data_IF_558312465430
#
_entry.id   IF_558312465430
#
_cell.length_a   1.000
_cell.length_b   1.000
_cell.length_c   1.000
_cell.angle_alpha   90.00
_cell.angle_beta   90.00
_cell.angle_gamma   90.00
#
_symmetry.space_group_name_H-M   'P 1'
#
loop_
_entity.id
_entity.type
_entity.pdbx_description
1 polymer ?
#
# COMPACT_ATOMS: atom_id res chain seq x y z
N UNK A 1 -47.21 5.48 10.07
CA UNK A 1 -46.34 6.88 10.93
C UNK A 1 -45.45 6.40 11.49
N UNK A 2 -45.44 5.37 12.75
CA UNK A 2 -44.08 4.65 13.36
C UNK A 2 -42.90 4.54 12.39
N UNK A 3 -43.29 3.55 10.92
CA UNK A 3 -42.17 3.42 10.31
C UNK A 3 -41.53 4.38 9.59
N UNK A 4 -42.28 5.31 9.20
CA UNK A 4 -41.38 6.53 8.68
C UNK A 4 -40.76 7.36 9.39
N UNK A 5 -40.65 7.41 10.96
CA UNK A 5 -40.15 8.17 12.13
C UNK A 5 -39.14 7.18 12.40
N UNK A 6 -39.25 5.65 12.20
CA UNK A 6 -38.02 4.68 12.57
C UNK A 6 -36.72 4.82 11.38
N UNK A 7 -37.69 4.73 9.93
CA UNK A 7 -36.86 5.51 8.76
C UNK A 7 -35.50 6.44 8.83
N UNK A 8 -36.47 7.54 9.55
CA UNK A 8 -35.85 8.56 9.55
C UNK A 8 -34.83 8.85 10.52
N UNK A 9 -35.14 8.79 11.52
CA UNK A 9 -33.48 8.46 12.79
C UNK A 9 -33.12 7.62 12.46
N UNK A 10 -32.93 6.74 11.90
CA UNK A 10 -32.17 5.68 11.07
C UNK A 10 -30.71 6.26 10.12
N UNK A 11 -31.81 7.26 9.64
CA UNK A 11 -30.70 7.82 8.05
C UNK A 11 -30.79 9.34 8.85
N UNK A 12 -30.69 9.88 9.83
CA UNK A 12 -29.93 10.42 10.63
C UNK A 12 -28.89 10.49 11.36
N UNK A 13 -29.33 9.51 12.14
CA UNK A 13 -27.90 8.79 13.10
C UNK A 13 -27.14 8.00 11.96
N UNK A 14 -26.96 7.42 10.84
CA UNK A 14 -25.71 6.76 9.57
C UNK A 14 -25.45 8.49 9.04
N UNK A 15 -26.32 9.84 8.71
CA UNK A 15 -25.44 10.70 8.47
C UNK A 15 -24.63 11.31 9.62
N UNK A 16 -24.60 11.07 10.65
CA UNK A 16 -23.93 11.89 11.79
C UNK A 16 -22.51 11.37 12.02
N UNK A 17 -23.20 9.47 11.88
CA UNK A 17 -21.74 8.30 12.48
C UNK A 17 -20.90 9.09 11.16
N UNK A 18 -21.10 8.75 9.95
CA UNK A 18 -20.37 8.86 8.76
C UNK A 18 -19.84 10.09 8.36
N UNK A 19 -20.63 11.34 9.16
CA UNK A 19 -19.56 12.24 8.98
C UNK A 19 -18.95 13.38 10.47
N UNK A 20 -19.11 12.20 11.51
CA UNK A 20 -18.21 12.03 12.46
C UNK A 20 -17.17 11.06 12.44
N UNK A 21 -17.12 9.79 11.22
CA UNK A 21 -15.99 9.12 11.31
C UNK A 21 -14.85 9.80 10.26
N UNK A 22 -15.82 10.88 9.28
CA UNK A 22 -15.07 11.60 8.59
C UNK A 22 -14.37 12.66 8.74
N UNK A 23 -14.40 13.20 9.90
CA UNK A 23 -13.95 14.35 10.52
C UNK A 23 -12.84 13.23 11.90
N UNK A 24 -13.06 12.31 12.53
CA UNK A 24 -12.30 11.52 13.36
C UNK A 24 -10.90 11.24 12.84
N UNK A 25 -11.09 10.53 11.64
CA UNK A 25 -10.03 9.92 11.08
C UNK A 25 -9.28 10.65 10.88
N UNK A 26 -9.25 12.28 11.02
CA UNK A 26 -7.82 13.38 11.17
C UNK A 26 -7.15 13.30 12.33
N UNK A 27 -7.89 12.89 13.53
CA UNK A 27 -7.32 12.81 14.81
C UNK A 27 -6.47 11.54 15.37
N UNK A 28 -5.84 10.55 14.65
CA UNK A 28 -5.76 10.14 14.03
C UNK A 28 -4.29 9.86 15.46
N UNK A 29 -3.77 10.97 15.48
CA UNK A 29 -2.44 11.57 16.43
C UNK A 29 -2.82 11.62 17.84
N UNK A 30 -4.27 11.65 17.96
CA UNK A 30 -4.33 11.92 19.64
C UNK A 30 -5.03 10.71 20.21
N UNK A 31 -5.73 9.93 18.85
CA UNK A 31 -6.43 8.51 19.67
C UNK A 31 -5.89 7.79 18.65
N UNK A 32 -4.92 6.17 18.69
CA UNK A 32 -4.71 5.31 17.28
C UNK A 32 -6.31 4.99 17.44
N UNK A 33 -7.28 4.40 17.90
CA UNK A 33 -8.50 3.94 17.00
C UNK A 33 -8.90 4.74 16.33
N UNK A 34 -8.92 6.71 16.65
CA UNK A 34 -9.05 7.23 15.33
C UNK A 34 -8.79 7.01 14.25
N UNK A 35 -6.96 6.68 13.84
CA UNK A 35 -6.63 6.33 12.74
C UNK A 35 -7.05 5.38 12.38
N UNK A 36 -8.12 4.14 12.76
CA UNK A 36 -8.39 3.08 12.04
C UNK A 36 -9.26 3.48 10.80
N UNK A 37 -10.15 4.43 11.34
CA UNK A 37 -10.86 5.16 10.62
C UNK A 37 -11.00 6.07 8.83
N UNK A 38 -9.21 6.02 9.08
CA UNK A 38 -8.66 6.41 7.69
C UNK A 38 -9.19 5.58 6.94
N UNK A 39 -9.01 4.40 7.24
CA UNK A 39 -8.98 3.22 5.84
C UNK A 39 -10.19 2.80 5.36
N UNK A 40 -11.50 3.28 6.24
CA UNK A 40 -12.41 3.27 5.57
C UNK A 40 -13.40 4.31 4.64
N UNK A 41 -12.51 5.03 4.01
CA UNK A 41 -12.85 6.35 3.66
C UNK A 41 -13.56 6.52 2.40
N UNK A 42 -12.85 5.09 1.13
CA UNK A 42 -14.18 4.79 0.09
C UNK A 42 -15.42 4.13 0.87
N UNK A 43 -15.77 3.30 2.14
CA UNK A 43 -16.73 2.92 2.18
C UNK A 43 -17.49 4.72 2.90
N UNK A 44 -17.52 5.40 3.80
CA UNK A 44 -17.74 6.38 3.53
C UNK A 44 -18.35 7.15 2.77
N UNK A 45 -17.80 7.67 1.74
CA UNK A 45 -18.23 8.09 0.02
C UNK A 45 -19.64 7.05 -0.14
N UNK A 46 -19.49 5.88 -0.42
CA UNK A 46 -20.20 4.80 -0.98
C UNK A 46 -22.08 4.77 0.58
N UNK A 47 -21.20 5.43 1.52
CA UNK A 47 -22.66 5.70 2.52
C UNK A 47 -23.04 6.77 2.64
N UNK A 48 -22.31 7.76 2.47
CA UNK A 48 -22.90 9.41 2.28
C UNK A 48 -23.40 9.42 1.44
N UNK A 49 -23.42 8.84 -0.24
CA UNK A 49 -24.21 8.95 -1.01
C UNK A 49 -25.24 8.77 -0.97
N UNK A 50 -25.10 7.46 -0.57
CA UNK A 50 -26.91 6.56 -0.07
C UNK A 50 -27.65 7.15 0.72
N UNK A 51 -26.91 7.53 2.08
CA UNK A 51 -27.91 8.40 2.99
C UNK A 51 -28.01 9.66 2.22
N UNK A 52 -27.40 10.58 1.64
CA UNK A 52 -27.80 11.30 0.95
C UNK A 52 -29.32 11.30 -0.35
N UNK A 53 -28.95 10.45 -1.02
CA UNK A 53 -29.99 10.39 -1.98
C UNK A 53 -31.49 9.76 -1.31
N UNK A 54 -31.69 9.32 -0.17
CA UNK A 54 -32.33 8.77 1.08
C UNK A 54 -32.95 10.17 1.48
N UNK A 55 -32.15 11.06 1.96
CA UNK A 55 -32.96 12.09 3.04
C UNK A 55 -33.20 12.93 1.21
N UNK A 56 -32.73 12.91 0.48
CA UNK A 56 -33.50 14.11 -0.85
C UNK A 56 -34.45 13.24 -1.13
N UNK A 57 -34.88 12.14 -1.09
CA UNK A 57 -35.81 11.34 -1.53
C UNK A 57 -36.88 11.83 0.03
N UNK A 58 -37.13 12.12 1.15
CA UNK A 58 -37.10 12.57 2.07
C UNK A 58 -37.71 13.68 2.04
N UNK A 59 -37.22 14.46 1.35
CA UNK A 59 -37.13 16.01 0.54
C UNK A 59 -36.19 16.77 2.21
N UNK A 60 -35.67 16.25 2.80
CA UNK A 60 -34.79 17.01 4.12
C UNK A 60 -34.03 17.68 3.70
N UNK A 61 -34.04 19.13 3.75
CA UNK A 61 -32.96 20.42 3.62
C UNK A 61 -31.86 19.43 4.21
N UNK A 62 -31.29 18.82 5.25
CA UNK A 62 -30.25 18.42 5.90
C UNK A 62 -29.45 17.75 4.87
N UNK A 63 -29.94 16.53 4.27
CA UNK A 63 -29.05 16.63 2.83
C UNK A 63 -27.75 16.85 2.44
N UNK A 64 -28.00 18.58 2.62
CA UNK A 64 -26.55 19.30 1.98
C UNK A 64 -25.90 19.22 3.07
N UNK A 65 -25.88 18.96 4.25
CA UNK A 65 -25.02 18.93 5.34
C UNK A 65 -23.94 17.84 4.63
N UNK A 66 -24.03 16.86 4.32
CA UNK A 66 -23.21 15.99 3.91
C UNK A 66 -22.47 15.62 2.39
N UNK A 67 -22.61 17.28 1.93
CA UNK A 67 -21.41 17.24 0.49
C UNK A 67 -20.31 18.14 1.37
N UNK A 68 -20.17 18.62 2.41
CA UNK A 68 -18.49 18.57 3.36
C UNK A 68 -18.25 17.42 3.50
N UNK A 69 -18.59 16.58 4.28
CA UNK A 69 -17.47 15.06 4.61
C UNK A 69 -17.51 14.36 2.98
N UNK A 70 -18.77 14.45 2.15
CA UNK A 70 -18.49 13.79 0.92
C UNK A 70 -17.04 14.29 0.14
N UNK A 71 -17.38 15.95 -0.22
CA UNK A 71 -16.07 16.41 -0.85
C UNK A 71 -14.92 16.01 0.14
N UNK A 72 -14.85 16.15 1.38
CA UNK A 72 -13.66 15.81 1.81
C UNK A 72 -12.98 14.19 1.36
N UNK A 73 -13.80 13.57 1.75
CA UNK A 73 -13.34 11.65 1.24
C UNK A 73 -12.70 12.10 -0.41
N UNK A 74 -13.86 12.61 -1.33
CA UNK A 74 -13.96 12.37 -2.80
C UNK A 74 -12.22 13.28 -3.16
N UNK A 75 -12.06 14.52 -2.33
CA UNK A 75 -10.82 14.94 -2.33
C UNK A 75 -9.93 14.19 -2.36
N UNK A 76 -9.24 13.27 -0.89
CA UNK A 76 -8.55 12.40 -0.86
C UNK A 76 -8.49 11.42 -2.00
N UNK A 77 -9.47 11.18 -2.19
CA UNK A 77 -9.48 9.53 -2.95
C UNK A 77 -9.80 9.81 -4.63
N UNK A 78 -10.09 11.17 -5.16
CA UNK A 78 -9.60 11.84 -6.73
C UNK A 78 -8.45 10.84 -7.27
N UNK A 79 -7.07 11.35 -6.39
CA UNK A 79 -5.84 11.34 -7.35
C UNK A 79 -6.16 9.77 -7.50
N UNK A 80 -6.69 9.07 -7.49
CA UNK A 80 -6.17 7.66 -7.26
C UNK A 80 -7.21 6.95 -9.11
N UNK A 81 -8.64 7.93 -9.05
CA UNK A 81 -9.16 7.84 -10.25
C UNK A 81 -9.28 8.86 -11.66
N UNK A 82 -7.94 9.63 -11.16
CA UNK A 82 -7.64 10.27 -12.37
C UNK A 82 -7.03 9.99 -13.48
N UNK A 83 -7.98 10.49 -14.63
CA UNK A 83 -6.77 9.77 -15.99
C UNK A 83 -5.05 9.74 -16.01
N UNK A 84 -4.55 8.25 -16.04
CA UNK A 84 -3.20 8.74 -16.32
C UNK A 84 -2.87 8.99 -17.46
N UNK A 85 -2.16 9.39 -17.79
CA UNK A 85 -1.38 9.76 -19.03
C UNK A 85 -1.08 8.31 -19.66
N UNK A 86 -0.98 8.41 -20.95
CA UNK A 86 -0.68 7.38 -22.04
C UNK A 86 1.10 6.89 -22.01
N UNK A 87 1.06 5.77 -20.85
CA UNK A 87 2.47 5.63 -20.90
C UNK A 87 3.13 4.92 -21.35
N UNK A 88 4.57 5.27 -21.91
CA UNK A 88 5.15 3.94 -22.68
C UNK A 88 5.63 2.85 -21.81
N UNK A 89 5.91 1.73 -22.32
CA UNK A 89 6.39 0.42 -21.70
C UNK A 89 7.24 0.61 -20.24
N UNK A 90 7.12 -0.26 -19.63
CA UNK A 90 7.86 -0.34 -18.46
C UNK A 90 9.31 -0.06 -19.15
N UNK A 91 10.02 0.33 -18.01
CA UNK A 91 11.75 0.11 -18.31
C UNK A 91 11.67 -0.80 -17.62
N UNK A 92 11.17 -1.50 -16.21
CA UNK A 92 11.24 -2.51 -15.88
C UNK A 92 10.36 -2.74 -14.75
N UNK A 93 10.02 -4.55 -14.42
CA UNK A 93 8.94 -4.88 -13.53
C UNK A 93 8.87 -5.65 -12.68
N UNK A 94 7.92 -5.03 -11.70
CA UNK A 94 8.21 -5.71 -9.89
C UNK A 94 6.92 -6.40 -9.81
N UNK A 95 7.39 -7.40 -9.01
CA UNK A 95 5.65 -8.44 -8.37
C UNK A 95 6.33 -8.27 -6.64
N UNK A 96 5.73 -7.96 -5.94
CA UNK A 96 5.75 -8.13 -4.51
C UNK A 96 4.57 -8.52 -4.02
N UNK A 97 5.12 -10.19 -3.11
CA UNK A 97 3.91 -10.92 -2.92
C UNK A 97 4.09 -11.20 -0.87
N UNK A 98 3.26 -10.40 -0.19
CA UNK A 98 3.14 -11.08 0.91
C UNK A 98 2.88 -12.26 1.25
N UNK A 99 3.50 -13.37 1.13
CA UNK A 99 3.21 -14.33 1.21
C UNK A 99 2.27 -15.38 2.52
N UNK A 100 1.87 -14.48 3.81
CA UNK A 100 1.36 -15.22 4.85
C UNK A 100 1.78 -16.56 5.18
N UNK A 101 3.16 -16.73 5.62
CA UNK A 101 3.90 -17.63 5.83
C UNK A 101 4.07 -18.88 4.62
N UNK A 102 3.38 -19.65 5.12
CA UNK A 102 3.46 -21.05 4.13
C UNK A 102 2.98 -21.13 2.64
N UNK A 103 2.73 -19.97 1.96
CA UNK A 103 1.62 -20.47 1.07
C UNK A 103 2.30 -20.40 -0.47
N UNK A 104 2.77 -21.53 -0.49
CA UNK A 104 3.10 -21.62 -1.90
C UNK A 104 2.97 -21.07 -3.08
N UNK A 105 1.63 -21.19 -3.54
CA UNK A 105 1.28 -20.40 -4.72
C UNK A 105 1.22 -19.16 -4.91
N UNK A 106 1.71 -18.41 -3.72
CA UNK A 106 2.58 -17.01 -4.09
C UNK A 106 3.84 -17.31 -4.86
N UNK A 107 4.92 -18.02 -4.27
CA UNK A 107 5.62 -18.63 -5.43
C UNK A 107 5.93 -19.13 -6.58
N UNK A 108 4.74 -19.75 -7.15
CA UNK A 108 4.42 -19.89 -8.36
C UNK A 108 4.05 -18.78 -9.12
N UNK A 109 2.96 -18.04 -8.52
CA UNK A 109 2.45 -16.80 -9.07
C UNK A 109 4.01 -16.15 -9.49
N UNK A 110 4.60 -15.63 -8.49
CA UNK A 110 6.48 -14.77 -9.07
C UNK A 110 6.92 -15.53 -10.16
N UNK A 111 7.11 -16.73 -10.05
CA UNK A 111 7.94 -17.72 -11.03
C UNK A 111 6.61 -17.36 -12.72
N UNK A 112 5.60 -16.95 -12.42
CA UNK A 112 5.06 -17.09 -13.25
C UNK A 112 4.67 -15.88 -13.69
N UNK A 113 5.02 -15.16 -13.34
CA UNK A 113 4.36 -14.11 -13.47
C UNK A 113 5.81 -12.61 -14.52
N UNK A 114 6.91 -13.72 -14.24
CA UNK A 114 7.93 -13.32 -15.03
C UNK A 114 8.61 -11.63 -15.15
N UNK A 115 8.34 -11.04 -14.33
CA UNK A 115 8.66 -9.51 -13.95
C UNK A 115 10.55 -10.13 -13.61
N UNK A 116 10.70 -8.39 -13.83
CA UNK A 116 12.12 -8.00 -13.80
C UNK A 116 12.63 -8.75 -12.26
N UNK A 117 11.85 -7.80 -11.19
CA UNK A 117 12.48 -7.92 -9.54
C UNK A 117 11.21 -8.77 -9.21
N UNK A 118 11.44 -9.66 -8.15
CA UNK A 118 10.89 -10.38 -7.25
C UNK A 118 11.05 -10.08 -5.85
N UNK A 119 10.00 -9.51 -5.22
CA UNK A 119 9.98 -9.02 -3.32
C UNK A 119 8.88 -10.00 -2.79
N UNK A 120 9.62 -10.76 -1.90
CA UNK A 120 8.78 -11.56 -0.93
C UNK A 120 8.65 -11.00 0.25
N UNK A 121 7.42 -11.11 0.98
CA UNK A 121 7.44 -10.96 2.52
C UNK A 121 6.61 -12.02 3.38
N UNK A 122 7.06 -11.77 4.43
CA UNK A 122 6.78 -13.40 5.44
C UNK A 122 7.43 -14.60 4.87
N UNK A 123 8.40 -14.54 4.01
CA UNK A 123 9.21 -15.53 3.91
C UNK A 123 9.70 -16.85 4.94
N UNK A 124 9.00 -17.97 5.33
CA UNK A 124 9.55 -18.24 6.36
C UNK A 124 10.66 -19.31 5.73
N UNK A 125 11.68 -19.84 6.22
CA UNK A 125 12.60 -20.97 6.46
C UNK A 125 12.02 -22.01 5.59
N UNK A 126 11.10 -22.28 5.74
CA UNK A 126 10.53 -23.81 4.67
C UNK A 126 10.21 -23.00 3.42
N UNK A 127 9.29 -22.06 3.08
CA UNK A 127 9.52 -21.70 1.79
C UNK A 127 10.98 -20.96 1.04
N UNK A 128 11.98 -20.91 1.88
CA UNK A 128 12.74 -20.13 1.25
C UNK A 128 13.51 -21.28 0.67
N UNK A 129 13.61 -22.66 1.07
CA UNK A 129 14.05 -23.62 0.55
C UNK A 129 13.60 -24.05 -0.64
N UNK A 130 12.54 -23.61 -1.04
CA UNK A 130 11.90 -24.00 -2.47
C UNK A 130 12.61 -22.77 -3.37
N UNK A 131 12.90 -21.75 -2.86
CA UNK A 131 12.99 -20.45 -3.62
C UNK A 131 13.50 -21.04 -5.50
N UNK A 132 14.76 -21.49 -4.92
CA UNK A 132 16.04 -21.84 -6.53
C UNK A 132 15.14 -22.56 -7.19
N UNK A 133 14.65 -23.87 -6.62
CA UNK A 133 13.80 -25.13 -7.59
C UNK A 133 12.28 -24.46 -8.33
N UNK A 134 11.56 -23.55 -7.39
CA UNK A 134 10.05 -23.14 -8.15
C UNK A 134 10.54 -21.28 -9.07
N UNK A 135 11.21 -21.16 -8.58
CA UNK A 135 11.99 -19.60 -9.28
C UNK A 135 13.57 -20.06 -10.20
N UNK A 136 13.61 -20.83 -10.74
CA UNK A 136 14.98 -21.46 -11.77
C UNK A 136 15.25 -20.09 -12.53
N UNK A 137 14.60 -19.61 -13.13
CA UNK A 137 14.46 -18.31 -13.87
C UNK A 137 15.53 -17.04 -13.17
N UNK A 138 15.27 -17.26 -11.76
CA UNK A 138 15.18 -16.36 -10.63
C UNK A 138 17.02 -16.33 -10.16
N UNK A 139 17.82 -15.07 -9.96
CA UNK A 139 18.84 -15.39 -9.45
C UNK A 139 18.40 -15.13 -7.75
N UNK A 140 18.53 -15.53 -6.69
CA UNK A 140 18.56 -14.73 -5.53
C UNK A 140 19.62 -13.77 -4.75
N UNK A 141 19.07 -12.72 -4.48
CA UNK A 141 20.18 -11.92 -4.29
C UNK A 141 20.17 -11.77 -2.79
N UNK A 142 19.25 -11.37 -2.34
CA UNK A 142 19.54 -11.75 -0.61
C UNK A 142 18.07 -12.37 0.19
N UNK A 143 18.77 -13.36 0.55
CA UNK A 143 17.13 -13.54 1.98
C UNK A 143 17.00 -13.34 3.27
N UNK A 144 16.43 -13.21 4.00
CA UNK A 144 16.31 -13.28 5.25
C UNK A 144 14.96 -13.71 5.87
N UNK A 145 15.29 -15.57 5.94
CA UNK A 145 13.53 -16.03 6.12
C UNK A 145 13.50 -15.81 7.74
N UNK A 146 12.28 -15.46 8.48
CA UNK A 146 11.99 -16.05 9.70
C UNK A 146 10.80 -16.36 9.74
N UNK A 147 10.45 -17.32 10.92
CA UNK A 147 9.35 -18.28 11.45
C UNK A 147 8.68 -17.06 11.97
N UNK A 148 8.57 -15.74 11.67
CA UNK A 148 7.43 -15.00 12.39
C UNK A 148 7.17 -13.96 11.23
N UNK A 149 6.67 -13.02 11.19
CA UNK A 149 5.95 -12.35 9.74
C UNK A 149 7.02 -11.56 9.10
N UNK A 150 8.14 -11.51 9.50
CA UNK A 150 9.08 -10.21 9.08
C UNK A 150 10.26 -10.63 8.07
N UNK A 151 9.95 -12.27 7.64
CA UNK A 151 11.04 -12.78 6.74
C UNK A 151 10.83 -12.02 5.31
N UNK A 152 11.67 -12.33 4.58
CA UNK A 152 11.95 -11.62 3.42
C UNK A 152 12.88 -12.00 2.55
N UNK A 153 12.54 -11.72 0.98
CA UNK A 153 13.76 -11.57 0.09
C UNK A 153 13.47 -10.82 -1.20
N UNK A 154 14.55 -10.39 -1.77
CA UNK A 154 15.13 -9.90 -2.97
C UNK A 154 15.55 -11.02 -4.22
N UNK A 155 14.87 -11.40 -5.25
CA UNK A 155 15.30 -11.99 -6.00
C UNK A 155 15.35 -10.85 -7.47
N UNK A 156 16.20 -11.83 -8.46
CA UNK A 156 16.50 -10.58 -9.97
C UNK A 156 16.59 -11.55 -11.15
N UNK A 157 15.46 -11.37 -12.11
CA UNK A 157 15.70 -12.62 -13.40
C UNK A 157 16.94 -11.92 -13.75
N UNK A 158 17.16 -13.70 -14.16
CA UNK A 158 19.01 -14.07 -14.30
C UNK A 158 19.19 -13.13 -15.84
N UNK A 159 18.38 -13.55 -16.83
CA UNK A 159 18.36 -12.55 -17.64
C UNK A 159 17.67 -11.48 -18.56
N UNK A 160 17.57 -10.77 -17.06
CA UNK A 160 16.49 -9.71 -17.14
C UNK A 160 17.60 -8.06 -17.41
N UNK A 161 17.09 -7.13 -17.64
CA UNK A 161 18.04 -5.56 -17.31
C UNK A 161 18.30 -5.21 -16.44
N UNK A 162 17.57 -5.70 -15.41
CA UNK A 162 18.15 -4.99 -14.24
C UNK A 162 19.18 -5.87 -13.58
N UNK A 163 20.22 -5.13 -12.60
CA UNK A 163 21.31 -5.49 -12.04
C UNK A 163 21.41 -4.97 -10.37
N UNK A 164 21.87 -5.79 -9.45
CA UNK A 164 22.04 -5.20 -8.38
C UNK A 164 23.31 -4.75 -7.61
N UNK A 165 23.73 -3.23 -7.56
CA UNK A 165 24.71 -3.11 -6.89
C UNK A 165 25.12 -3.54 -5.84
N UNK A 166 24.62 -3.56 -4.98
CA UNK A 166 24.58 -3.56 -3.59
C UNK A 166 22.95 -4.17 -2.89
N UNK A 167 22.79 -4.94 -2.06
CA UNK A 167 21.55 -5.62 -1.02
C UNK A 167 22.27 -5.79 0.38
N UNK A 168 21.50 -5.05 1.22
CA UNK A 168 21.76 -5.44 2.82
C UNK A 168 20.32 -5.71 3.23
N UNK A 169 20.35 -6.28 4.55
CA UNK A 169 19.49 -6.16 5.45
C UNK A 169 19.50 -4.69 6.42
N UNK A 170 18.42 -3.54 6.41
CA UNK A 170 18.42 -2.57 7.54
C UNK A 170 17.37 -2.24 8.11
N UNK A 171 17.39 -1.61 9.20
CA UNK A 171 16.16 -1.40 10.07
C UNK A 171 16.11 0.06 10.30
N UNK A 172 14.71 0.65 10.11
CA UNK A 172 14.21 1.96 9.92
C UNK A 172 12.88 2.19 11.11
N UNK A 173 13.42 2.56 11.81
CA UNK A 173 14.28 3.22 12.67
C UNK A 173 15.71 2.28 13.02
N UNK A 174 16.74 2.36 13.44
CA UNK A 174 18.10 1.48 13.49
C UNK A 174 17.40 0.04 14.86
N UNK A 175 16.32 1.11 15.70
CA UNK A 175 15.94 0.30 16.65
C UNK A 175 14.82 -0.64 16.59
N UNK A 176 14.79 -0.66 15.18
CA UNK A 176 13.18 -1.01 14.83
C UNK A 176 13.54 -2.76 14.72
N UNK A 177 12.64 -3.57 15.12
CA UNK A 177 13.18 -5.19 14.98
C UNK A 177 12.80 -5.86 13.86
N UNK A 178 11.74 -5.15 13.14
CA UNK A 178 11.60 -5.69 11.27
C UNK A 178 13.25 -4.98 11.09
N UNK A 179 13.78 -6.09 9.74
CA UNK A 179 14.48 -6.14 9.00
C UNK A 179 13.86 -5.88 7.58
N UNK A 180 14.17 -4.98 6.67
CA UNK A 180 14.08 -4.18 5.65
C UNK A 180 14.74 -4.49 4.24
N UNK A 181 15.09 -5.35 3.48
CA UNK A 181 15.77 -5.35 2.28
C UNK A 181 16.07 -3.62 1.59
N UNK A 182 17.25 -3.30 1.49
CA UNK A 182 17.40 -2.07 1.08
C UNK A 182 18.43 -2.50 -0.56
N UNK A 183 18.12 -2.63 -1.43
CA UNK A 183 19.05 -2.61 -2.69
C UNK A 183 18.87 -1.18 -3.50
N UNK A 184 20.44 -1.15 -4.18
CA UNK A 184 20.94 -0.32 -4.98
C UNK A 184 20.68 -1.00 -6.42
N UNK A 185 19.75 -0.97 -7.19
CA UNK A 185 19.33 -1.37 -8.52
C UNK A 185 20.20 -0.81 -9.44
N UNK A 186 20.17 -1.23 -10.64
CA UNK A 186 20.92 -0.69 -11.63
C UNK A 186 20.08 -0.96 -13.15
N UNK A 187 19.02 -0.08 -13.92
CA UNK A 187 18.46 -0.21 -14.88
C UNK A 187 18.84 0.71 -16.12
N UNK A 188 19.16 0.61 -17.08
CA UNK A 188 19.69 1.62 -18.12
C UNK A 188 20.20 2.69 -17.58
N UNK A 189 21.66 1.80 -17.09
CA UNK A 189 22.40 2.62 -16.49
C UNK A 189 22.54 3.25 -15.51
N UNK A 190 21.15 3.69 -14.93
CA UNK A 190 20.35 4.44 -13.99
C UNK A 190 20.57 3.86 -12.36
N UNK A 191 20.80 4.27 -11.40
CA UNK A 191 21.25 3.71 -9.97
C UNK A 191 19.89 4.11 -9.49
N UNK A 192 18.77 3.23 -9.22
CA UNK A 192 18.25 3.37 -8.11
C UNK A 192 18.08 2.95 -7.28
N UNK A 193 17.57 3.53 -5.55
CA UNK A 193 17.60 3.33 -4.19
C UNK A 193 16.24 2.27 -4.13
N UNK A 194 15.80 0.73 -4.12
CA UNK A 194 14.97 -0.05 -4.00
C UNK A 194 14.92 -0.27 -2.46
N UNK A 195 13.41 -0.19 -1.70
CA UNK A 195 13.42 -0.87 -0.71
C UNK A 195 12.18 -1.59 -0.34
N UNK A 196 12.52 -2.88 0.09
CA UNK A 196 11.51 -4.01 0.69
C UNK A 196 10.56 -3.42 1.77
N UNK A 197 9.92 -2.34 1.89
CA UNK A 197 9.00 -2.06 3.14
C UNK A 197 7.97 -2.83 3.80
N UNK A 198 8.21 -3.41 5.05
CA UNK A 198 7.18 -4.09 5.70
C UNK A 198 7.27 -3.28 7.01
N UNK A 199 6.22 -2.65 7.31
CA UNK A 199 5.89 -1.88 8.48
C UNK A 199 5.14 -2.76 9.91
N UNK A 200 4.71 -2.34 11.06
CA UNK A 200 4.13 -2.77 12.20
C UNK A 200 2.93 -2.25 11.92
N UNK A 201 1.64 -3.71 12.08
CA UNK A 201 0.23 -3.71 11.80
C UNK A 201 -0.11 -2.80 13.06
N UNK A 202 -0.61 -1.64 12.91
CA UNK A 202 -1.47 -1.22 14.40
C UNK A 202 -2.48 -1.86 14.97
N UNK A 203 -2.34 -2.19 15.64
CA UNK A 203 -3.44 -3.55 17.16
C UNK A 203 -3.63 -2.41 18.15
N UNK A 204 -2.99 -1.76 18.58
CA UNK A 204 -2.70 -1.11 19.87
C UNK A 204 -1.56 0.75 19.98
N UNK A 205 -2.08 1.74 20.89
CA UNK A 205 -1.01 2.33 20.88
C UNK A 205 0.28 2.50 20.99
N UNK A 206 0.58 1.27 21.39
CA UNK A 206 2.21 1.18 21.40
C UNK A 206 2.34 1.03 19.88
N UNK A 207 1.84 -0.12 19.36
CA UNK A 207 2.13 -0.55 18.02
C UNK A 207 1.67 0.52 16.59
N UNK A 208 0.56 1.44 17.19
CA UNK A 208 0.74 2.91 16.58
C UNK A 208 2.06 3.80 16.68
N UNK A 209 2.48 3.80 17.33
CA UNK A 209 3.52 4.76 18.11
C UNK A 209 4.83 4.05 17.27
N UNK A 210 5.19 2.87 16.88
CA UNK A 210 6.00 2.17 16.41
C UNK A 210 6.11 2.35 14.73
N UNK A 211 5.07 2.24 14.30
CA UNK A 211 4.43 2.31 12.65
C UNK A 211 4.82 3.85 12.72
N UNK A 212 4.47 4.88 13.18
CA UNK A 212 4.61 6.20 13.07
C UNK A 212 5.91 6.51 13.05
N UNK A 213 7.08 5.75 14.41
CA UNK A 213 8.18 5.73 13.96
C UNK A 213 9.33 5.64 12.98
N UNK A 214 8.89 3.85 12.50
CA UNK A 214 8.87 3.35 11.10
C UNK A 214 9.11 4.53 9.56
N UNK A 215 7.36 5.04 9.59
CA UNK A 215 7.69 5.81 8.93
C UNK A 215 8.21 7.05 8.55
N UNK A 216 8.52 7.42 9.91
CA UNK A 216 9.05 8.90 9.98
C UNK A 216 10.86 8.85 9.37
N UNK A 217 11.45 7.41 10.13
CA UNK A 217 12.35 6.70 9.84
C UNK A 217 12.61 6.92 8.38
N UNK A 218 11.63 6.32 7.21
CA UNK A 218 11.82 5.90 6.15
C UNK A 218 11.54 7.27 5.34
N UNK A 219 10.83 7.83 6.04
CA UNK A 219 10.78 9.26 5.22
C UNK A 219 12.08 10.01 4.97
N UNK A 220 12.67 10.18 6.36
CA UNK A 220 14.16 10.75 6.44
C UNK A 220 15.61 9.94 5.82
N UNK A 221 15.30 8.56 5.38
CA UNK A 221 16.08 7.91 4.50
C UNK A 221 15.97 8.41 2.92
N UNK A 222 14.67 8.06 2.80
CA UNK A 222 13.85 8.93 1.36
C UNK A 222 14.76 9.88 0.74
N UNK A 223 14.21 11.15 1.84
CA UNK A 223 14.59 12.30 1.89
C UNK A 223 16.56 12.67 1.33
N UNK A 224 16.99 11.71 1.77
CA UNK A 224 18.44 12.14 2.31
C UNK A 224 18.99 11.63 0.79
N UNK A 225 18.63 10.64 0.50
CA UNK A 225 18.77 9.82 -0.48
C UNK A 225 18.04 10.70 -1.82
N UNK A 226 17.06 11.36 -1.99
CA UNK A 226 17.02 12.05 -2.83
C UNK A 226 17.35 13.71 -3.11
N UNK A 227 17.60 14.05 -2.27
CA UNK A 227 18.58 15.71 -1.73
C UNK A 227 20.17 15.17 -2.63
N UNK A 228 20.46 14.14 -2.45
CA UNK A 228 21.63 14.25 -3.33
C UNK A 228 21.87 13.21 -4.73
N UNK A 229 20.50 13.37 -4.97
CA UNK A 229 19.60 12.90 -6.82
C UNK A 229 19.91 11.30 -7.06
N UNK A 230 19.51 10.57 -5.56
CA UNK A 230 19.25 9.16 -5.63
C UNK A 230 17.88 8.84 -6.27
N UNK A 231 17.29 8.33 -7.31
CA UNK A 231 16.08 7.78 -7.35
C UNK A 231 15.48 6.97 -6.35
N UNK A 232 14.28 6.90 -5.81
CA UNK A 232 14.25 6.07 -4.31
C UNK A 232 12.69 5.51 -4.56
N UNK A 233 12.94 4.05 -4.99
CA UNK A 233 11.35 3.49 -5.21
C UNK A 233 11.27 2.84 -3.55
N UNK A 234 9.96 2.52 -3.07
CA UNK A 234 9.72 1.73 -1.88
C UNK A 234 8.07 0.89 -2.34
N UNK A 235 8.62 -0.44 -1.81
CA UNK A 235 7.27 -1.04 -2.59
C UNK A 235 7.30 -2.31 -1.21
N UNK A 236 6.12 -2.77 -0.87
CA UNK A 236 5.39 -4.03 0.16
C UNK A 236 4.41 -3.63 0.80
N UNK A 237 4.29 -4.39 2.19
CA UNK A 237 3.01 -4.24 3.01
C UNK A 237 3.02 -2.76 3.86
N UNK A 238 2.33 -1.74 2.99
CA UNK A 238 2.68 -0.61 4.67
C UNK A 238 1.49 -0.60 5.54
N UNK A 239 0.78 -1.81 5.62
CA UNK A 239 -0.14 -2.24 6.54
C UNK A 239 -0.67 -0.69 7.32
N UNK A 240 -1.28 0.47 6.21
CA UNK A 240 -2.05 1.38 5.76
C UNK A 240 -2.34 1.71 4.75
N UNK A 241 -3.47 2.52 4.88
CA UNK A 241 -4.09 2.84 3.50
C UNK A 241 -3.10 4.11 2.46
N UNK A 242 -3.65 3.87 0.91
CA UNK A 242 -2.69 5.51 0.53
C UNK A 242 -3.12 6.70 0.95
N UNK A 243 -4.27 6.93 1.52
CA UNK A 243 -4.93 8.46 1.69
C UNK A 243 -4.61 8.22 3.30
N UNK A 244 -4.62 7.46 4.18
CA UNK A 244 -4.09 7.65 5.67
C UNK A 244 -3.40 8.82 5.98
N UNK A 245 -3.15 9.87 7.47
CA UNK A 245 -2.56 10.44 7.58
C UNK A 245 -0.80 10.50 7.30
N UNK A 246 -0.77 9.21 7.54
CA UNK A 246 0.30 8.89 8.08
C UNK A 246 1.38 8.52 6.62
N UNK A 247 0.52 7.49 5.58
CA UNK A 247 1.19 8.07 3.88
C UNK A 247 1.56 9.31 3.26
N UNK A 248 0.31 10.51 3.94
CA UNK A 248 0.53 11.97 3.70
C UNK A 248 1.93 12.25 4.31
N UNK A 249 1.95 11.96 5.39
CA UNK A 249 3.63 12.47 5.86
C UNK A 249 4.64 11.88 5.16
N UNK A 250 4.36 10.38 5.07
CA UNK A 250 5.86 9.64 4.19
C UNK A 250 5.99 10.00 3.36
N UNK A 251 5.03 10.61 2.36
CA UNK A 251 5.19 10.86 1.05
C UNK A 251 5.28 12.34 0.65
N UNK A 252 4.93 13.44 1.73
CA UNK A 252 5.50 14.70 1.90
C UNK A 252 6.82 14.86 2.45
N UNK A 253 7.38 14.00 3.76
CA UNK A 253 8.53 14.25 3.97
C UNK A 253 9.65 13.15 3.65
N UNK A 254 9.58 12.40 2.50
CA UNK A 254 10.00 11.42 1.88
C UNK A 254 10.61 11.91 0.54
N UNK A 255 9.91 13.39 0.01
CA UNK A 255 9.78 13.45 -1.45
C UNK A 255 9.66 12.46 -2.15
N UNK A 256 8.42 11.71 -1.67
CA UNK A 256 7.65 10.46 -2.40
C UNK A 256 6.20 10.98 -3.02
N UNK A 257 5.88 10.33 -3.74
CA UNK A 257 4.82 9.98 -4.91
C UNK A 257 3.93 8.75 -4.90
N UNK A 258 2.61 8.80 -4.56
CA UNK A 258 1.65 7.75 -4.07
C UNK A 258 2.09 6.86 -6.01
N UNK A 259 2.43 5.67 -5.51
CA UNK A 259 2.05 5.00 -7.15
C UNK A 259 0.67 4.21 -7.64
N UNK A 260 0.12 4.28 -6.59
CA UNK A 260 -1.20 3.87 -6.53
C UNK A 260 -2.16 5.15 -7.63
N UNK A 261 -1.89 6.57 -7.76
CA UNK A 261 -2.40 7.39 -7.90
C UNK A 261 -2.28 6.93 -9.40
N UNK A 262 -3.82 7.30 -9.79
CA UNK A 262 -3.85 7.30 -11.43
C UNK A 262 -4.47 5.65 -12.23
N UNK A 263 -4.20 4.88 -11.03
CA UNK A 263 -3.95 3.18 -10.85
C UNK A 263 -5.72 2.70 -10.42
N UNK A 264 -6.86 3.23 -10.78
CA UNK A 264 -7.74 2.82 -9.54
C UNK A 264 -7.67 2.04 -8.29
N UNK A 265 -8.88 1.46 -8.07
CA UNK A 265 -8.93 0.34 -7.07
C UNK A 265 -8.07 -0.93 -7.08
N UNK A 266 -7.10 -0.85 -6.28
CA UNK A 266 -6.36 -1.81 -6.46
C UNK A 266 -6.07 -2.59 -4.57
N UNK A 267 -6.96 -3.08 -4.48
CA UNK A 267 -6.98 -3.37 -3.39
C UNK A 267 -6.40 -4.75 -2.78
N UNK A 268 -5.86 -4.87 -1.79
CA UNK A 268 -4.91 -5.72 -1.22
C UNK A 268 -5.35 -7.02 -0.26
N UNK A 269 -6.12 -6.52 0.64
CA UNK A 269 -6.28 -7.30 2.03
C UNK A 269 -8.19 -6.64 2.63
N UNK A 270 -8.10 -7.58 3.47
CA UNK A 270 -7.72 -9.06 3.67
C UNK A 270 -8.76 -9.94 2.27
N UNK A 271 -8.29 -10.77 1.56
CA UNK A 271 -8.61 -11.68 0.82
C UNK A 271 -9.38 -12.44 1.16
N UNK A 272 -10.13 -12.53 1.92
CA UNK A 272 -11.30 -13.52 2.53
C UNK A 272 -12.43 -12.43 2.14
N UNK A 273 -12.11 -11.72 2.10
CA UNK A 273 -13.87 -10.41 1.78
C UNK A 273 -13.78 -10.48 0.62
N UNK A 274 -15.11 -9.91 0.09
CA UNK A 274 -15.20 -9.54 -1.27
C UNK A 274 -14.33 -8.43 -1.77
N UNK A 275 -14.16 -8.60 -3.27
CA UNK A 275 -12.84 -7.40 -3.83
C UNK A 275 -13.52 -6.03 -3.46
N UNK A 276 -14.77 -5.53 -3.50
CA UNK A 276 -15.42 -4.27 -3.14
C UNK A 276 -14.96 -4.07 -1.64
N UNK A 277 -14.78 -4.56 -1.11
CA UNK A 277 -14.82 -4.63 0.99
C UNK A 277 -13.19 -4.48 1.38
N UNK A 278 -12.21 -4.82 0.36
CA UNK A 278 -10.01 -5.34 0.34
C UNK A 278 -10.08 -3.75 0.43
N UNK A 279 -9.07 -3.62 1.33
CA UNK A 279 -8.51 -2.14 1.31
C UNK A 279 -7.07 -2.50 0.39
N UNK A 280 -6.42 -1.38 -0.30
CA UNK A 280 -4.70 -1.42 -0.33
C UNK A 280 -4.12 -1.36 0.77
N UNK A 281 -3.10 -2.14 0.96
CA UNK A 281 -2.39 -2.44 1.94
C UNK A 281 -1.06 -2.27 1.20
N UNK A 282 -0.60 -2.97 0.63
CA UNK A 282 0.25 -3.40 -0.40
C UNK A 282 0.60 -2.43 -1.06
N UNK A 283 1.58 -1.23 -1.82
CA UNK A 283 1.71 -0.39 -2.12
C UNK A 283 3.24 -0.10 -2.37
N UNK A 284 3.34 0.89 -3.58
CA UNK A 284 4.43 1.29 -4.13
C UNK A 284 4.75 3.14 -4.40
N UNK A 285 5.25 3.51 -3.91
CA UNK A 285 5.66 4.77 -3.78
C UNK A 285 7.04 5.11 -4.01
N UNK A 286 7.59 6.54 -5.02
CA UNK A 286 8.44 6.62 -5.53
C UNK A 286 8.98 8.10 -5.39
N UNK A 287 10.25 8.46 -5.72
CA UNK A 287 10.48 9.85 -6.02
C UNK A 287 10.28 9.85 -7.73
N UNK A 288 10.31 11.24 -8.02
CA UNK A 288 9.68 12.19 -9.02
C UNK A 288 10.75 11.90 -10.24
N UNK A 289 11.52 11.01 -10.10
CA UNK A 289 12.47 10.50 -11.25
C UNK A 289 11.92 9.68 -11.47
N UNK A 290 10.65 8.91 -10.85
CA UNK A 290 10.59 7.54 -11.38
C UNK A 290 8.82 7.80 -11.69
N UNK A 291 8.33 6.83 -12.07
CA UNK A 291 6.71 6.76 -12.28
C UNK A 291 6.52 5.38 -12.54
N UNK A 292 5.22 5.25 -11.67
CA UNK A 292 4.60 4.30 -12.66
C UNK A 292 3.70 3.88 -13.94
N UNK A 293 4.40 2.79 -14.27
CA UNK A 293 3.25 3.09 -15.77
C UNK A 293 2.27 1.58 -15.69
N UNK A 294 2.29 0.75 -15.22
CA UNK A 294 1.19 -0.03 -14.87
C UNK A 294 1.16 -0.87 -13.18
N UNK A 295 0.11 -0.53 -12.57
CA UNK A 295 0.03 -1.43 -11.10
C UNK A 295 -1.54 -1.74 -11.39
N UNK A 296 -1.33 -3.62 -11.22
CA UNK A 296 -2.32 -4.30 -10.93
C UNK A 296 -1.93 -5.49 -9.44
N UNK A 297 -3.10 -5.46 -8.80
CA UNK A 297 -3.28 -6.32 -7.72
C UNK A 297 -3.43 -8.12 -8.19
N UNK A 298 -2.50 -9.05 -7.80
CA UNK A 298 -3.06 -9.95 -8.30
C UNK A 298 -4.19 -10.91 -8.16
N UNK A 299 -5.03 -12.13 -8.80
CA UNK A 299 -5.52 -12.46 -8.08
C UNK A 299 -5.71 -13.66 -6.20
N UNK A 300 -6.40 -13.87 -5.79
CA UNK A 300 -6.08 -14.73 -4.69
C UNK A 300 -4.96 -15.55 -4.42
N UNK A 301 -4.44 -15.80 -3.94
CA UNK A 301 -3.07 -16.79 -3.91
C UNK A 301 -2.65 -17.44 -2.93
N UNK A 302 -4.06 -17.71 -1.76
CA UNK A 302 -4.38 -18.35 -0.34
C UNK A 302 -3.55 -17.54 0.55
N UNK A 303 -2.85 -16.49 0.63
CA UNK A 303 -2.66 -15.49 1.22
C UNK A 303 -3.51 -14.53 1.63
N UNK A 304 -3.45 -14.04 3.09
CA UNK A 304 -4.62 -12.96 3.31
C UNK A 304 -4.46 -11.65 2.21
N UNK A 305 -3.14 -11.29 2.08
CA UNK A 305 -2.74 -10.43 0.86
C UNK A 305 -2.90 -11.19 -0.73
N UNK A 306 -3.01 -10.30 -1.41
CA UNK A 306 -3.08 -9.99 -2.57
C UNK A 306 -1.40 -9.49 -3.21
N UNK A 307 -0.81 -10.44 -4.06
CA UNK A 307 0.29 -9.82 -4.46
C UNK A 307 0.19 -8.38 -5.34
N UNK A 308 1.38 -7.87 -6.24
CA UNK A 308 1.47 -6.22 -6.45
C UNK A 308 2.24 -6.52 -7.60
N UNK A 309 1.40 -5.91 -9.26
CA UNK A 309 2.60 -6.08 -10.30
C UNK A 309 2.38 -4.71 -10.51
N UNK A 310 3.88 -4.43 -10.87
CA UNK A 310 4.16 -3.08 -11.19
C UNK A 310 4.86 -2.89 -11.97
N UNK A 311 4.80 -2.17 -13.09
CA UNK A 311 5.77 -1.94 -14.31
C UNK A 311 6.37 -0.17 -13.74
N UNK A 312 7.90 0.11 -14.00
CA UNK A 312 8.12 1.51 -13.19
C UNK A 312 8.84 1.94 -14.77
N UNK A 313 8.84 3.35 -15.06
CA UNK A 313 9.63 3.87 -15.89
C UNK A 313 10.12 5.32 -15.55
N UNK A 314 10.86 5.95 -16.01
CA UNK A 314 11.70 6.92 -15.80
C UNK A 314 10.81 8.42 -16.32
N UNK A 315 10.85 9.81 -15.59
CA UNK A 315 10.53 10.51 -15.73
C UNK A 315 11.15 10.92 -17.19
#
# INVERSE_FOLDING_TARGET
MQSQQITKTLTFSAAIALSAATGLGFFGSLCWVFGLLDHLRPYYVLGLVVVGIVLLWQRSRWGWLLILPLAINLFLLAPLFMPAQTQPAPAFTITHINLDKDKVAGLEYAARSGSDIVLLQELTPALAGMLTTTLPAYALVLAHPLWNTHGSALLVRREGAVRVAKAEIIHLPATAERPLISAEILVDQTHIQLLSLHTTRVRNAATAAGQAAEFTAVANWSSDLVKIGQPVLIIGDFNTTPWSRQMHRLLSNGQLQNGMNHHGWQPSFPTQLPVFLQIPIDLLVHSEQLRVTNLQTSPNLGSDHRGLSVGVGFH
#
